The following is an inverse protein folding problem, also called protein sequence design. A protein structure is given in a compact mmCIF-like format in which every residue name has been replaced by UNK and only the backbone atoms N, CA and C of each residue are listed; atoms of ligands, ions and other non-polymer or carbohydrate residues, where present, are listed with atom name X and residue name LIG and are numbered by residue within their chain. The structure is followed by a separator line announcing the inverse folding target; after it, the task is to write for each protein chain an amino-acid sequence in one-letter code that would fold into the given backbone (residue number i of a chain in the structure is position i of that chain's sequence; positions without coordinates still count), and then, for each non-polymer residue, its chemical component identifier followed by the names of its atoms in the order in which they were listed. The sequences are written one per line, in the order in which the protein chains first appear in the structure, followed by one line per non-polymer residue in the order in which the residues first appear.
data_IF_488093236169
#
_entry.id   IF_488093236169
#
_cell.length_a   1.000
_cell.length_b   1.000
_cell.length_c   1.000
_cell.angle_alpha   90.00
_cell.angle_beta   90.00
_cell.angle_gamma   90.00
#
_symmetry.space_group_name_H-M   'P 1'
#
loop_
_entity.id
_entity.type
_entity.pdbx_description
1 polymer ?
#
# COMPACT_ATOMS: atom_id res chain seq x y z
N UNK A 1 -25.50 31.92 15.56
CA UNK A 1 -25.29 30.60 15.13
C UNK A 1 -24.39 30.05 13.59
N UNK A 2 -25.20 30.41 12.45
CA UNK A 2 -25.21 29.90 11.39
C UNK A 2 -23.98 30.32 10.47
N UNK A 3 -23.03 31.01 10.53
CA UNK A 3 -22.35 31.94 10.32
C UNK A 3 -20.83 30.91 10.74
N UNK A 4 -20.57 30.25 12.35
CA UNK A 4 -19.85 29.90 13.02
C UNK A 4 -20.08 28.58 12.12
N UNK A 5 -21.46 27.91 12.00
CA UNK A 5 -21.34 26.44 11.23
C UNK A 5 -20.69 26.58 9.91
N UNK A 6 -21.07 27.38 9.04
CA UNK A 6 -20.98 27.39 8.01
C UNK A 6 -18.86 27.60 7.68
N UNK A 7 -18.49 28.12 8.25
CA UNK A 7 -16.86 28.07 8.61
C UNK A 7 -16.14 27.20 9.14
N UNK A 8 -17.15 26.14 10.19
CA UNK A 8 -16.88 25.04 10.29
C UNK A 8 -16.79 24.02 9.19
N UNK A 9 -17.65 23.97 8.82
CA UNK A 9 -17.94 22.64 7.47
C UNK A 9 -17.32 22.81 6.59
N UNK A 10 -16.84 24.43 5.99
CA UNK A 10 -15.83 24.73 5.23
C UNK A 10 -13.87 24.18 5.66
N UNK A 11 -13.64 24.43 7.11
CA UNK A 11 -12.85 24.19 7.52
C UNK A 11 -12.36 22.22 7.10
N UNK A 12 -13.56 21.99 7.80
CA UNK A 12 -13.58 20.31 7.22
C UNK A 12 -13.42 19.89 5.98
N UNK A 13 -13.94 20.53 5.14
CA UNK A 13 -14.25 20.27 3.95
C UNK A 13 -12.50 20.17 3.47
N UNK A 14 -11.81 21.17 3.75
CA UNK A 14 -10.77 21.74 3.57
C UNK A 14 -9.45 20.36 4.02
N UNK A 15 -9.33 20.46 5.42
CA UNK A 15 -9.09 19.00 6.10
C UNK A 15 -9.38 17.64 5.06
N UNK A 16 -10.34 17.98 4.50
CA UNK A 16 -10.62 16.16 3.99
C UNK A 16 -10.14 16.33 2.47
N UNK A 17 -9.75 17.62 1.85
CA UNK A 17 -9.46 17.86 0.63
C UNK A 17 -7.89 17.60 0.82
N UNK A 18 -7.44 17.86 1.68
CA UNK A 18 -5.77 18.36 2.25
C UNK A 18 -5.43 16.59 2.52
N UNK A 19 -5.87 15.92 2.84
CA UNK A 19 -6.05 14.56 3.58
C UNK A 19 -6.03 13.48 2.47
N UNK A 20 -6.75 14.02 1.64
CA UNK A 20 -6.80 13.25 0.28
C UNK A 20 -5.86 13.14 -0.61
N UNK A 21 -5.29 14.61 -0.75
CA UNK A 21 -4.31 15.14 -1.54
C UNK A 21 -2.84 14.35 -1.40
N UNK A 22 -2.68 14.66 0.19
CA UNK A 22 -1.38 13.66 0.78
C UNK A 22 -1.79 12.38 0.86
N UNK A 23 -2.58 11.45 0.95
CA UNK A 23 -2.74 10.31 0.85
C UNK A 23 -2.54 9.60 -0.70
N UNK A 24 -2.72 10.94 -1.67
CA UNK A 24 -2.84 10.48 -3.12
C UNK A 24 -0.82 10.74 -3.45
N UNK A 25 -0.59 11.38 -2.62
CA UNK A 25 1.11 11.94 -3.15
C UNK A 25 1.67 10.67 -2.49
N UNK A 26 1.46 10.10 -1.15
CA UNK A 26 2.47 8.52 -0.59
C UNK A 26 1.90 7.58 -1.38
N UNK A 27 0.45 7.36 -1.96
CA UNK A 27 0.31 6.14 -3.03
C UNK A 27 0.92 6.29 -4.75
N UNK A 28 1.41 7.82 -4.82
CA UNK A 28 2.18 7.99 -6.25
C UNK A 28 3.56 7.08 -6.02
N UNK A 29 4.08 8.20 -4.73
CA UNK A 29 5.37 7.17 -4.38
C UNK A 29 5.68 6.11 -4.04
N UNK A 30 4.61 5.40 -3.24
CA UNK A 30 4.57 4.19 -3.35
C UNK A 30 4.95 3.11 -4.98
N UNK A 31 3.87 3.39 -5.67
CA UNK A 31 3.77 3.07 -6.92
C UNK A 31 5.80 3.21 -7.65
N UNK A 32 5.58 4.52 -7.35
CA UNK A 32 7.15 4.73 -8.42
C UNK A 32 8.38 3.96 -7.23
N UNK A 33 7.92 3.72 -6.27
CA UNK A 33 9.45 2.66 -4.80
C UNK A 33 9.19 1.29 -5.77
N UNK A 34 7.94 0.82 -6.07
CA UNK A 34 7.65 -0.54 -6.44
C UNK A 34 8.12 -0.40 -8.14
N UNK A 35 8.05 0.20 -8.75
CA UNK A 35 8.25 0.08 -10.42
C UNK A 35 9.90 0.42 -10.49
N UNK A 36 10.55 1.25 -10.12
CA UNK A 36 12.01 1.37 -9.52
C UNK A 36 12.87 -0.28 -8.74
N UNK A 37 11.72 -0.63 -7.41
CA UNK A 37 12.32 -2.46 -7.15
C UNK A 37 12.53 -3.02 -8.63
N UNK A 38 11.29 -3.11 -9.08
CA UNK A 38 11.17 -3.84 -10.26
C UNK A 38 12.19 -4.11 -11.12
N UNK A 39 12.56 -2.90 -11.79
CA UNK A 39 13.67 -2.59 -12.89
C UNK A 39 15.33 -2.93 -12.01
N UNK A 40 15.42 -2.55 -10.89
CA UNK A 40 16.63 -3.08 -10.32
C UNK A 40 16.81 -4.19 -9.99
N UNK A 41 15.27 -5.05 -9.46
CA UNK A 41 15.55 -6.47 -9.45
C UNK A 41 15.75 -7.04 -10.45
N UNK A 42 15.24 -6.75 -11.86
CA UNK A 42 15.48 -7.83 -12.92
C UNK A 42 16.73 -7.35 -13.98
N UNK A 43 17.21 -6.20 -13.83
CA UNK A 43 18.69 -6.13 -13.82
C UNK A 43 19.99 -6.73 -13.00
N UNK A 44 19.53 -7.07 -12.14
CA UNK A 44 20.42 -7.92 -10.58
C UNK A 44 20.23 -9.66 -11.44
N UNK A 45 18.99 -9.83 -11.93
CA UNK A 45 18.42 -11.04 -12.22
C UNK A 45 19.57 -11.53 -13.46
N UNK A 46 19.74 -10.60 -14.56
CA UNK A 46 19.99 -10.60 -15.61
C UNK A 46 21.60 -10.65 -15.66
N UNK A 47 22.03 -9.40 -14.57
CA UNK A 47 23.61 -9.36 -14.49
C UNK A 47 24.25 -11.03 -13.22
N UNK A 48 23.19 -11.20 -12.14
CA UNK A 48 23.60 -12.40 -11.77
C UNK A 48 23.57 -13.93 -12.21
N UNK A 49 23.03 -13.98 -13.10
CA UNK A 49 22.86 -15.21 -14.42
C UNK A 49 23.86 -15.44 -15.35
N UNK A 50 24.51 -14.07 -15.55
CA UNK A 50 25.38 -14.17 -17.13
C UNK A 50 26.48 -14.19 -16.05
N UNK A 51 26.92 -13.62 -14.68
CA UNK A 51 28.42 -13.39 -13.69
C UNK A 51 28.68 -15.24 -13.04
N UNK A 52 27.55 -15.43 -13.55
CA UNK A 52 27.61 -17.30 -12.72
C UNK A 52 28.19 -18.24 -13.51
N UNK A 53 28.22 -18.03 -14.89
CA UNK A 53 29.12 -18.74 -15.61
C UNK A 53 30.78 -18.29 -15.81
N UNK A 54 30.94 -17.48 -15.15
CA UNK A 54 32.15 -16.86 -14.87
C UNK A 54 32.75 -16.93 -13.29
N UNK A 55 31.72 -16.67 -12.41
CA UNK A 55 32.22 -16.23 -11.23
C UNK A 55 31.20 -17.04 -10.64
N UNK A 56 30.76 -17.72 -10.09
CA UNK A 56 29.38 -18.72 -9.73
C UNK A 56 29.49 -17.67 -8.37
N UNK A 57 30.06 -17.68 -7.50
CA UNK A 57 29.61 -16.81 -5.88
C UNK A 57 29.56 -15.45 -5.85
N UNK A 58 29.94 -15.01 -6.65
CA UNK A 58 29.65 -13.68 -7.29
C UNK A 58 27.99 -13.48 -7.84
N UNK A 59 27.88 -14.39 -8.92
CA UNK A 59 26.30 -14.42 -9.32
C UNK A 59 25.06 -14.58 -8.51
N UNK A 60 25.61 -15.70 -7.46
CA UNK A 60 24.68 -16.49 -6.08
C UNK A 60 23.93 -15.20 -5.27
N UNK A 61 25.79 -14.13 -5.31
CA UNK A 61 25.53 -13.53 -4.09
C UNK A 61 24.58 -11.72 -4.54
N UNK A 62 24.46 -11.86 -5.53
CA UNK A 62 23.88 -10.72 -6.39
C UNK A 62 22.43 -11.16 -6.53
N UNK A 63 22.53 -12.74 -6.74
CA UNK A 63 20.67 -12.91 -6.68
C UNK A 63 20.08 -12.67 -5.10
N UNK A 64 20.81 -13.73 -4.71
CA UNK A 64 20.24 -12.98 -3.47
C UNK A 64 20.40 -11.89 -2.28
N UNK A 65 20.81 -11.00 -3.10
CA UNK A 65 21.10 -9.01 -2.85
C UNK A 65 19.50 -9.04 -2.92
N UNK A 66 19.34 -9.31 -4.44
CA UNK A 66 18.08 -8.67 -5.19
C UNK A 66 17.25 -9.32 -4.42
N UNK A 67 16.88 -10.41 -3.97
CA UNK A 67 16.19 -11.24 -3.94
C UNK A 67 15.34 -10.43 -1.89
N UNK A 68 16.65 -9.94 -1.36
CA UNK A 68 16.42 -9.70 -0.31
C UNK A 68 15.79 -7.74 -0.16
N UNK A 69 16.54 -7.27 -1.28
CA UNK A 69 15.58 -5.73 -1.72
C UNK A 69 14.33 -6.16 -1.99
N UNK A 70 14.24 -7.04 -3.07
CA UNK A 70 12.24 -7.20 -3.35
C UNK A 70 11.38 -7.62 -1.94
N UNK A 71 12.01 -8.27 -1.28
CA UNK A 71 11.47 -8.32 0.61
C UNK A 71 11.26 -7.68 1.37
N UNK A 72 12.86 -6.85 1.67
CA UNK A 72 12.45 -5.26 2.27
C UNK A 72 11.47 -4.16 1.58
N UNK A 73 11.51 -4.31 -0.05
CA UNK A 73 10.45 -3.01 -0.36
C UNK A 73 9.21 -3.17 -0.89
N UNK A 74 8.80 -4.66 -0.81
CA UNK A 74 7.19 -4.94 -0.64
C UNK A 74 6.53 -5.24 0.50
N UNK A 75 7.23 -5.26 1.67
CA UNK A 75 7.46 -5.32 3.26
C UNK A 75 6.97 -3.57 3.60
N UNK A 76 7.86 -2.82 2.89
CA UNK A 76 7.59 -1.20 2.89
C UNK A 76 6.44 -1.06 2.39
N UNK A 77 5.73 -0.94 0.94
CA UNK A 77 4.79 -1.02 0.08
C UNK A 77 3.47 -1.32 0.86
N UNK A 78 3.67 -2.72 1.40
CA UNK A 78 2.36 -2.73 2.40
C UNK A 78 2.38 -1.97 3.67
N UNK A 79 2.91 -1.66 4.35
CA UNK A 79 3.22 -0.95 5.06
C UNK A 79 2.36 0.53 4.82
N UNK A 80 2.74 0.69 3.93
CA UNK A 80 2.74 2.74 3.28
C UNK A 80 1.32 2.04 2.89
N UNK A 81 0.89 1.07 1.87
CA UNK A 81 -0.34 1.12 1.67
C UNK A 81 -1.04 0.88 3.22
N UNK A 82 -0.82 -0.26 4.11
CA UNK A 82 -1.48 -0.23 5.32
C UNK A 82 -2.01 1.23 6.20
N UNK A 83 -1.04 2.63 6.14
CA UNK A 83 -0.95 3.74 6.47
C UNK A 83 -2.14 4.78 5.92
N UNK A 84 -2.45 4.35 4.56
CA UNK A 84 -2.85 5.53 3.96
C UNK A 84 -3.86 4.90 3.43
N UNK A 85 -4.49 5.93 4.29
CA UNK A 85 -6.37 5.71 4.22
C UNK A 85 -7.17 5.12 5.14
N UNK A 86 -8.33 4.53 4.66
CA UNK A 86 -9.36 3.49 5.29
C UNK A 86 -9.89 2.90 4.28
N UNK A 87 -10.19 1.59 5.01
CA UNK A 87 -10.91 0.71 4.15
C UNK A 87 -12.84 0.58 4.40
N UNK A 88 -13.75 0.59 3.78
CA UNK A 88 -14.95 0.90 3.79
C UNK A 88 -15.39 -0.35 3.52
N UNK A 89 -16.23 -0.65 4.66
CA UNK A 89 -17.51 -1.69 4.32
C UNK A 89 -18.54 -1.99 3.12
N UNK A 90 -18.93 -2.83 2.27
CA UNK A 90 -19.49 -2.84 1.57
C UNK A 90 -20.89 -3.13 1.75
N UNK A 91 -21.30 -3.69 2.96
CA UNK A 91 -22.29 -3.91 4.12
C UNK A 91 -22.96 -2.73 4.74
N UNK A 92 -21.77 -2.22 5.59
CA UNK A 92 -22.38 -1.65 6.96
C UNK A 92 -22.06 0.27 6.68
N UNK A 93 -21.09 0.19 4.95
CA UNK A 93 -20.52 1.24 4.88
C UNK A 93 -19.55 1.94 5.65
N UNK A 94 -19.11 1.30 7.12
CA UNK A 94 -18.55 2.28 7.89
C UNK A 94 -16.79 1.84 7.48
N UNK A 95 -15.73 2.97 7.80
CA UNK A 95 -14.78 3.36 7.25
C UNK A 95 -13.52 2.97 8.22
N UNK A 96 -12.63 2.01 8.41
CA UNK A 96 -11.85 1.51 9.05
C UNK A 96 -10.78 1.32 8.87
N UNK A 97 -9.20 1.53 9.75
CA UNK A 97 -8.12 0.88 9.52
C UNK A 97 -8.29 -0.31 10.30
N UNK A 98 -7.48 -1.38 9.20
CA UNK A 98 -7.76 -2.58 9.34
C UNK A 98 -6.08 -3.13 10.05
N UNK A 99 -6.42 -4.36 10.74
CA UNK A 99 -4.59 -5.03 11.43
C UNK A 99 -3.77 -5.08 10.32
N UNK A 100 -2.26 -4.67 11.02
CA UNK A 100 -1.26 -4.95 9.43
C UNK A 100 -1.40 -6.52 9.32
N UNK A 101 -1.97 -7.39 10.35
CA UNK A 101 -1.92 -8.79 10.10
C UNK A 101 -3.29 -9.44 8.89
N UNK A 102 -4.08 -8.60 9.00
CA UNK A 102 -5.49 -8.89 8.33
C UNK A 102 -5.27 -8.57 6.68
N UNK A 103 -4.60 -7.08 6.75
CA UNK A 103 -3.94 -6.49 5.60
C UNK A 103 -3.07 -7.49 4.60
N UNK A 104 -1.73 -8.07 5.34
CA UNK A 104 -0.90 -9.19 4.59
C UNK A 104 -1.63 -9.97 4.15
N UNK A 105 -2.90 -10.84 5.18
CA UNK A 105 -3.11 -12.34 5.18
C UNK A 105 -4.79 -12.20 4.16
N UNK A 106 -4.99 -10.47 3.55
CA UNK A 106 -5.85 -10.74 2.82
C UNK A 106 -6.16 -10.86 1.65
N UNK A 107 -6.71 -11.77 0.65
CA UNK A 107 -6.59 -11.72 -1.10
C UNK A 107 -7.13 -10.54 -1.42
N UNK A 108 -5.76 -10.24 -2.17
CA UNK A 108 -6.21 -8.83 -3.10
C UNK A 108 -6.73 -8.91 -4.44
N UNK A 109 -7.44 -7.95 -4.85
CA UNK A 109 -8.22 -7.96 -5.63
C UNK A 109 -7.64 -6.48 -6.08
N UNK A 110 -7.39 -5.97 -7.21
CA UNK A 110 -7.32 -4.97 -7.46
C UNK A 110 -6.71 -3.42 -6.35
N UNK A 111 -7.56 -2.47 -5.96
CA UNK A 111 -7.78 -1.61 -4.73
C UNK A 111 -9.00 -2.05 -3.76
N UNK A 112 -9.14 -3.32 -3.51
CA UNK A 112 -9.95 -3.98 -2.72
C UNK A 112 -9.04 -5.83 -1.83
N UNK A 113 -9.35 -5.61 -0.90
CA UNK A 113 -9.07 -6.31 0.00
C UNK A 113 -10.02 -7.28 0.51
N UNK A 114 -10.20 -8.55 0.32
CA UNK A 114 -10.85 -9.65 1.25
C UNK A 114 -11.10 -9.87 2.42
N UNK A 115 -11.43 -9.02 3.49
CA UNK A 115 -11.80 -9.52 4.89
C UNK A 115 -12.85 -9.05 6.02
N UNK A 116 -13.05 -9.58 6.73
CA UNK A 116 -13.88 -9.60 7.48
C UNK A 116 -14.10 -8.07 8.72
N UNK A 117 -14.82 -7.32 8.42
CA UNK A 117 -15.40 -6.05 9.07
C UNK A 117 -15.35 -6.34 10.45
N UNK A 118 -15.11 -5.22 11.10
CA UNK A 118 -14.53 -5.49 12.68
C UNK A 118 -16.13 -4.97 13.14
N UNK A 119 -16.82 -4.34 12.73
CA UNK A 119 -18.36 -3.64 13.07
C UNK A 119 -19.36 -4.66 12.73
N UNK A 120 -19.37 -4.97 11.17
CA UNK A 120 -20.47 -5.92 11.13
C UNK A 120 -20.29 -7.49 11.36
N UNK A 121 -19.17 -8.02 11.01
CA UNK A 121 -18.29 -9.62 11.03
C UNK A 121 -18.42 -9.95 9.36
N UNK A 122 -18.96 -9.31 9.09
CA UNK A 122 -19.24 -9.71 7.57
C UNK A 122 -17.94 -10.02 6.60
N UNK A 123 -17.66 -11.09 5.96
CA UNK A 123 -16.31 -11.40 5.03
C UNK A 123 -16.78 -10.77 3.60
N UNK A 124 -16.46 -9.78 3.13
CA UNK A 124 -16.25 -8.94 1.68
C UNK A 124 -15.11 -8.39 1.77
N UNK A 125 -15.20 -8.28 0.22
CA UNK A 125 -13.94 -6.97 -0.48
C UNK A 125 -14.35 -5.76 -0.11
N UNK A 126 -13.72 -5.25 0.83
CA UNK A 126 -13.66 -3.79 1.38
C UNK A 126 -12.83 -3.11 0.40
N UNK A 127 -13.15 -1.64 -0.29
CA UNK A 127 -12.79 -1.12 -1.28
C UNK A 127 -11.58 -0.03 -0.16
N UNK A 128 -10.33 0.40 -0.65
CA UNK A 128 -9.85 1.33 -0.23
C UNK A 128 -10.33 2.76 -0.80
N UNK A 129 -10.66 3.75 0.52
CA UNK A 129 -11.04 4.99 0.80
C UNK A 129 -9.57 5.87 1.01
N UNK A 130 -9.76 7.30 0.54
CA UNK A 130 -8.32 7.95 0.65
C UNK A 130 -8.69 9.10 2.21
N UNK A 131 -9.52 9.10 1.86
CA UNK A 131 -10.87 9.87 3.67
C UNK A 131 -11.68 9.31 4.30
N UNK A 132 -11.92 9.35 5.47
CA UNK A 132 -12.84 9.11 6.48
C UNK A 132 -14.28 9.80 6.13
#
# INVERSE_FOLDING_TARGET
MENYKKTSDALLLEMKKQEESSNKRILHLEKLLITMTIVVSLTMIFVGCYLMKAHLVLGIALLAFGAAVVFVTSFAGVKIEHDTGYYECPVCKERYVPTMKAVVMALHSGTSRKMKCPYCGNKSYHKKVLTK
#
